data_IF_291637894372
#
_entry.id   IF_291637894372
#
_cell.length_a   1.000
_cell.length_b   1.000
_cell.length_c   1.000
_cell.angle_alpha   90.00
_cell.angle_beta   90.00
_cell.angle_gamma   90.00
#
_symmetry.space_group_name_H-M   'P 1'
#
loop_
_entity.id
_entity.type
_entity.pdbx_description
1 polymer ?
#
# COMPACT_ATOMS: atom_id res chain seq x y z
N UNK A 1 3.39 -31.24 -16.63
CA UNK A 1 3.39 -29.86 -16.45
C UNK A 1 3.71 -29.32 -17.68
N UNK A 2 4.71 -29.58 -18.83
CA UNK A 2 4.71 -29.28 -20.37
C UNK A 2 3.22 -28.83 -20.93
N UNK A 3 2.10 -29.52 -20.61
CA UNK A 3 1.14 -28.63 -21.13
C UNK A 3 0.33 -27.35 -20.24
N UNK A 4 0.59 -27.21 -19.43
CA UNK A 4 0.40 -26.29 -18.59
C UNK A 4 1.42 -24.89 -18.95
N UNK A 5 2.31 -25.52 -19.19
CA UNK A 5 3.34 -24.20 -19.46
C UNK A 5 3.23 -23.68 -20.94
N UNK A 6 2.86 -24.76 -21.74
CA UNK A 6 2.44 -24.22 -23.17
C UNK A 6 1.04 -23.51 -23.35
N UNK A 7 0.26 -23.80 -22.86
CA UNK A 7 -0.75 -23.33 -21.93
C UNK A 7 -0.82 -22.17 -21.65
N UNK A 8 0.10 -21.74 -20.91
CA UNK A 8 0.21 -20.40 -20.53
C UNK A 8 1.04 -19.40 -21.43
N UNK A 9 2.09 -19.97 -22.37
CA UNK A 9 2.97 -19.33 -23.72
C UNK A 9 1.54 -19.06 -24.38
N UNK A 10 0.77 -19.91 -24.54
CA UNK A 10 -0.24 -19.58 -25.83
C UNK A 10 -1.25 -19.10 -24.88
N UNK A 11 -1.30 -18.42 -24.13
CA UNK A 11 -2.77 -17.70 -23.43
C UNK A 11 -1.91 -16.07 -23.09
N UNK A 12 -0.27 -16.13 -23.19
CA UNK A 12 0.13 -14.86 -23.33
C UNK A 12 0.32 -14.18 -24.70
N UNK A 13 0.39 -15.02 -25.95
CA UNK A 13 0.22 -14.61 -27.41
C UNK A 13 -1.24 -13.96 -27.42
N UNK A 14 -2.08 -14.89 -27.26
CA UNK A 14 -3.60 -14.64 -27.46
C UNK A 14 -3.61 -12.98 -26.67
N UNK A 15 -3.20 -13.34 -25.74
CA UNK A 15 -3.44 -11.47 -24.86
C UNK A 15 -2.60 -10.79 -25.74
N UNK A 16 -1.72 -10.75 -26.32
CA UNK A 16 -1.01 -9.57 -27.00
C UNK A 16 -1.53 -9.63 -28.26
N UNK A 17 -1.82 -10.88 -28.61
CA UNK A 17 -2.60 -10.44 -30.39
C UNK A 17 -3.76 -9.16 -29.99
N UNK A 18 -5.03 -10.36 -28.81
CA UNK A 18 -5.92 -9.01 -28.44
C UNK A 18 -5.63 -7.71 -27.78
N UNK A 19 -4.50 -7.12 -27.23
CA UNK A 19 -4.25 -6.46 -26.95
C UNK A 19 -3.66 -5.46 -28.43
N UNK A 20 -3.29 -5.56 -29.34
CA UNK A 20 -2.51 -5.55 -30.70
C UNK A 20 -3.75 -4.98 -31.36
N UNK A 21 -4.96 -5.80 -31.43
CA UNK A 21 -6.24 -5.78 -32.18
C UNK A 21 -7.23 -4.26 -31.46
N UNK A 22 -7.30 -4.32 -30.48
CA UNK A 22 -7.86 -3.37 -29.60
C UNK A 22 -7.09 -2.43 -29.57
N UNK A 23 -5.78 -2.17 -29.42
CA UNK A 23 -5.30 -1.21 -29.95
C UNK A 23 -5.24 -0.43 -31.31
N UNK A 24 -5.21 -1.09 -32.69
CA UNK A 24 -5.53 -0.83 -33.69
C UNK A 24 -7.24 -0.47 -33.88
N UNK A 25 -8.13 -0.84 -33.22
CA UNK A 25 -9.44 -0.30 -33.65
C UNK A 25 -10.54 0.48 -32.73
N UNK A 26 -9.09 0.91 -31.77
CA UNK A 26 -9.49 1.83 -30.75
C UNK A 26 -9.04 2.97 -30.71
N UNK A 27 -7.66 2.58 -31.34
CA UNK A 27 -6.88 4.32 -31.62
C UNK A 27 -5.81 4.26 -29.96
N UNK A 28 -5.95 3.56 -29.19
CA UNK A 28 -5.57 3.79 -27.91
C UNK A 28 -6.54 4.34 -26.93
N UNK A 29 -7.51 4.75 -27.45
CA UNK A 29 -8.95 4.61 -26.21
C UNK A 29 -8.29 4.21 -24.67
N UNK A 30 -8.65 2.91 -24.90
CA UNK A 30 -9.38 2.08 -23.71
C UNK A 30 -7.92 2.23 -23.14
N UNK A 31 -6.30 2.32 -23.70
CA UNK A 31 -5.03 2.56 -22.59
C UNK A 31 -5.21 4.05 -22.00
N UNK A 32 -5.90 5.01 -22.68
CA UNK A 32 -6.20 6.52 -21.88
C UNK A 32 -6.66 6.34 -20.63
N UNK A 33 -8.55 5.83 -20.87
CA UNK A 33 -9.00 5.30 -19.64
C UNK A 33 -8.50 4.70 -19.02
N UNK A 34 -7.62 3.28 -19.44
CA UNK A 34 -7.04 2.81 -18.47
C UNK A 34 -5.86 3.61 -17.59
N UNK A 35 -5.14 3.71 -18.24
CA UNK A 35 -3.81 5.17 -17.48
C UNK A 35 -4.97 6.45 -16.56
N UNK A 36 -6.22 6.85 -16.75
CA UNK A 36 -6.79 7.52 -15.74
C UNK A 36 -7.02 6.83 -14.71
N UNK A 37 -7.68 5.98 -14.51
CA UNK A 37 -7.95 4.99 -13.28
C UNK A 37 -6.91 4.94 -13.18
N UNK A 38 -5.80 4.14 -13.28
CA UNK A 38 -4.66 3.67 -12.77
C UNK A 38 -3.99 4.82 -12.09
N UNK A 39 -3.80 6.43 -12.13
CA UNK A 39 -3.46 7.24 -11.53
C UNK A 39 -4.52 8.06 -10.65
N UNK A 40 -5.55 7.87 -11.09
CA UNK A 40 -6.82 8.30 -9.72
C UNK A 40 -6.55 6.71 -8.60
N UNK A 41 -6.27 5.52 -8.50
CA UNK A 41 -5.83 4.80 -7.87
C UNK A 41 -5.10 5.03 -7.24
N UNK A 42 -3.72 5.05 -7.62
CA UNK A 42 -2.30 5.91 -7.53
C UNK A 42 -2.65 6.76 -6.58
N UNK A 43 -3.17 8.02 -6.67
CA UNK A 43 -3.31 8.99 -5.67
C UNK A 43 -4.04 8.86 -4.50
N UNK A 44 -5.11 7.93 -4.85
CA UNK A 44 -6.43 7.33 -4.05
C UNK A 44 -5.02 6.33 -2.67
N UNK A 45 -4.11 5.80 -3.07
CA UNK A 45 -3.19 4.69 -1.95
C UNK A 45 -2.43 5.70 -1.92
N UNK A 46 -2.08 6.68 -2.55
CA UNK A 46 -0.78 7.62 -1.88
C UNK A 46 -1.63 8.70 -0.70
N UNK A 47 -2.57 9.23 -1.25
CA UNK A 47 -3.23 9.94 0.28
C UNK A 47 -3.79 9.07 1.12
N UNK A 48 -4.02 7.27 1.15
CA UNK A 48 -4.10 6.25 2.39
C UNK A 48 -2.92 6.67 3.04
N UNK A 49 -1.76 6.32 2.10
CA UNK A 49 -0.26 5.89 3.03
C UNK A 49 -0.21 7.20 3.75
N UNK A 50 0.19 8.07 3.29
CA UNK A 50 0.16 9.39 3.86
C UNK A 50 -0.62 9.51 5.35
N UNK A 51 -1.93 9.56 5.28
CA UNK A 51 -2.38 9.41 6.47
C UNK A 51 -1.96 8.12 7.60
N UNK A 52 -1.74 6.93 6.73
CA UNK A 52 -1.35 5.69 7.57
C UNK A 52 -0.07 5.92 8.35
N UNK A 53 0.29 6.80 7.56
CA UNK A 53 1.65 7.23 7.86
C UNK A 53 1.74 8.49 9.14
N UNK A 54 1.07 9.44 8.99
CA UNK A 54 0.60 10.26 10.22
C UNK A 54 0.05 9.56 11.52
N UNK A 55 -0.97 8.94 11.18
CA UNK A 55 -1.59 7.81 12.49
C UNK A 55 -0.38 7.19 13.24
N UNK A 56 0.48 6.62 12.28
CA UNK A 56 1.47 5.77 13.13
C UNK A 56 2.49 6.50 13.43
N UNK A 57 2.93 7.51 13.07
CA UNK A 57 3.73 8.84 13.70
C UNK A 57 2.99 9.19 15.19
N UNK A 58 1.71 9.38 15.47
CA UNK A 58 1.01 9.72 16.14
C UNK A 58 1.09 8.86 17.89
N UNK A 59 1.01 7.19 16.73
CA UNK A 59 0.54 6.73 17.75
C UNK A 59 2.15 6.23 18.53
N UNK A 60 3.19 6.48 17.51
CA UNK A 60 5.24 7.14 18.29
C UNK A 60 4.94 7.47 19.45
N UNK A 61 4.23 8.61 19.54
CA UNK A 61 4.60 9.81 20.36
C UNK A 61 3.59 9.98 21.15
N UNK A 62 2.13 8.71 21.01
CA UNK A 62 1.44 8.69 21.99
C UNK A 62 2.53 7.45 23.14
N UNK A 63 3.07 6.67 22.66
CA UNK A 63 3.31 5.40 23.33
C UNK A 63 4.92 6.01 23.67
N UNK A 64 5.57 7.09 23.60
CA UNK A 64 6.80 7.90 24.03
C UNK A 64 6.01 8.41 25.41
N UNK A 65 5.13 9.14 25.37
CA UNK A 65 4.54 10.16 26.62
C UNK A 65 4.43 9.07 27.80
N UNK A 66 3.23 7.76 26.99
CA UNK A 66 3.07 6.86 28.20
C UNK A 66 4.26 6.18 28.63
N UNK A 67 5.28 5.76 28.02
CA UNK A 67 6.60 5.11 28.29
C UNK A 67 7.20 5.99 29.65
N UNK A 68 7.27 7.60 29.01
CA UNK A 68 7.91 8.37 30.47
C UNK A 68 6.98 8.79 31.74
N UNK A 69 5.48 8.47 31.24
CA UNK A 69 4.56 8.59 32.49
C UNK A 69 4.94 7.36 33.01
N UNK A 70 5.20 6.36 33.11
CA UNK A 70 5.61 4.97 33.49
C UNK A 70 6.68 5.16 34.45
N UNK A 71 7.56 5.80 33.33
CA UNK A 71 9.04 5.45 34.58
C UNK A 71 8.84 6.72 35.50
N UNK A 72 8.49 7.76 35.78
CA UNK A 72 7.97 8.82 36.59
C UNK A 72 7.03 8.01 38.03
N UNK A 73 5.96 7.52 37.45
CA UNK A 73 5.42 6.59 38.44
C UNK A 73 6.42 5.66 39.47
N UNK A 74 6.88 4.57 38.30
CA UNK A 74 7.64 3.91 38.98
C UNK A 74 9.14 4.50 40.18
N UNK A 75 9.55 6.22 39.78
CA UNK A 75 10.64 6.72 40.66
C UNK A 75 9.29 7.04 41.88
N UNK A 76 8.40 7.62 41.44
CA UNK A 76 7.88 7.69 42.69
C UNK A 76 7.08 6.79 43.70
N UNK A 77 7.33 5.57 42.87
CA UNK A 77 6.91 4.56 43.90
C UNK A 77 7.95 3.64 44.67
N UNK A 78 8.98 4.27 44.42
CA UNK A 78 10.19 3.59 44.81
C UNK A 78 10.84 4.60 46.01
N UNK A 79 10.70 6.01 45.86
CA UNK A 79 10.62 7.04 47.01
C UNK A 79 9.59 6.98 47.41
N UNK A 80 8.66 6.56 47.58
CA UNK A 80 7.44 6.19 48.49
C UNK A 80 7.38 5.13 49.25
N UNK A 81 8.80 3.84 48.91
CA UNK A 81 8.61 2.64 49.40
C UNK A 81 10.29 2.77 50.50
N UNK A 82 11.34 3.67 49.87
CA UNK A 82 11.70 3.71 51.07
C UNK A 82 12.20 5.24 51.65
N UNK A 83 10.59 5.35 52.35
CA UNK A 83 10.57 6.48 53.35
C UNK A 83 9.21 5.62 54.30
#
# INVERSE_FOLDING_TARGET
MCRFIKRLVCFLVILTLLAFVVALLKGGEPFRKLGERTEHLGRTIKKRSEELAKEADRLKKTREVIEKQKKEIERLKEKLKDK
#
